data_IF_791212021481
#
_entry.id   IF_791212021481
#
_cell.length_a   1.000
_cell.length_b   1.000
_cell.length_c   1.000
_cell.angle_alpha   90.00
_cell.angle_beta   90.00
_cell.angle_gamma   90.00
#
_symmetry.space_group_name_H-M   'P 1'
#
loop_
_entity.id
_entity.type
_entity.pdbx_description
1 polymer ?
#
# COMPACT_ATOMS: atom_id res chain seq x y z
N UNK A 1 24.43 75.06 54.53
CA UNK A 1 24.62 73.74 53.42
C UNK A 1 24.51 72.59 53.94
N UNK A 2 23.28 72.09 52.77
CA UNK A 2 22.85 70.80 52.90
C UNK A 2 22.57 70.59 51.81
N UNK A 3 23.74 69.33 51.31
CA UNK A 3 23.85 68.84 49.64
C UNK A 3 22.88 67.93 49.78
N UNK A 4 21.38 67.54 49.05
CA UNK A 4 21.10 66.47 49.08
C UNK A 4 20.85 66.21 47.89
N UNK A 5 21.87 64.85 47.78
CA UNK A 5 22.22 63.93 46.71
C UNK A 5 21.46 62.86 46.78
N UNK A 6 20.58 63.76 45.16
CA UNK A 6 19.58 62.37 44.59
C UNK A 6 19.84 61.57 44.17
N UNK A 7 19.87 60.40 45.04
CA UNK A 7 20.65 58.75 44.27
C UNK A 7 19.08 58.50 43.00
N UNK A 8 20.04 58.90 41.38
CA UNK A 8 19.36 58.21 40.72
C UNK A 8 18.74 56.65 41.03
N UNK A 9 17.46 56.94 40.40
CA UNK A 9 16.60 55.61 41.03
C UNK A 9 16.85 54.73 39.88
N UNK A 10 17.34 53.58 40.53
CA UNK A 10 18.17 52.08 40.25
C UNK A 10 16.97 51.45 38.98
N UNK A 11 16.98 51.73 37.91
CA UNK A 11 16.95 51.12 36.70
C UNK A 11 17.22 50.09 36.65
N UNK A 12 16.54 48.90 37.08
CA UNK A 12 17.05 47.64 36.58
C UNK A 12 17.73 47.34 34.94
N UNK A 13 18.79 47.00 35.08
CA UNK A 13 19.41 47.16 34.02
C UNK A 13 18.83 46.63 32.42
N UNK A 14 17.77 45.64 32.81
CA UNK A 14 16.46 45.11 32.09
C UNK A 14 15.19 46.20 31.19
N UNK A 15 15.16 47.28 32.11
CA UNK A 15 14.64 48.49 31.62
C UNK A 15 15.46 49.27 30.89
N UNK A 16 16.32 49.37 31.04
CA UNK A 16 17.29 49.71 29.63
C UNK A 16 16.88 49.61 27.96
N UNK A 17 16.43 50.32 27.14
CA UNK A 17 16.74 49.98 25.82
C UNK A 17 17.25 49.93 25.12
N UNK A 18 18.70 49.68 25.66
CA UNK A 18 19.70 49.42 24.61
C UNK A 18 19.90 48.01 24.94
N UNK A 19 19.69 47.27 26.19
CA UNK A 19 19.70 46.18 26.55
C UNK A 19 18.70 45.36 25.61
N UNK A 20 17.30 45.15 25.95
CA UNK A 20 16.19 45.22 25.13
C UNK A 20 16.93 44.87 23.88
N UNK A 21 18.14 46.33 22.91
CA UNK A 21 18.28 46.40 21.62
C UNK A 21 19.20 45.11 21.50
N UNK A 22 20.07 44.92 22.18
CA UNK A 22 21.29 43.65 22.66
C UNK A 22 20.66 42.81 23.00
N UNK A 23 19.42 42.35 23.43
CA UNK A 23 19.03 40.78 23.46
C UNK A 23 18.46 40.80 22.27
N UNK A 24 17.18 41.43 21.55
CA UNK A 24 16.90 41.44 20.10
C UNK A 24 18.12 40.86 19.07
N UNK A 25 19.19 41.76 19.34
CA UNK A 25 19.92 41.36 17.95
C UNK A 25 20.83 40.03 18.07
N UNK A 26 20.83 39.36 19.73
CA UNK A 26 21.37 38.09 19.67
C UNK A 26 20.66 37.42 19.72
N UNK A 27 19.19 37.67 20.01
CA UNK A 27 17.89 36.84 19.52
C UNK A 27 17.61 36.27 18.18
N UNK A 28 17.94 37.56 17.43
CA UNK A 28 17.96 37.35 15.75
C UNK A 28 19.20 36.94 15.35
N UNK A 29 20.66 36.80 15.49
CA UNK A 29 21.81 36.04 15.34
C UNK A 29 21.38 34.53 15.25
N UNK A 30 20.88 34.56 16.71
CA UNK A 30 20.32 32.64 16.85
C UNK A 30 19.79 32.38 15.89
N UNK A 31 18.91 32.88 15.76
CA UNK A 31 17.64 32.21 14.85
C UNK A 31 18.01 32.21 13.46
N UNK A 32 18.91 33.27 13.24
CA UNK A 32 19.31 33.28 11.57
C UNK A 32 20.20 32.03 11.78
N UNK A 33 21.06 31.62 12.73
CA UNK A 33 22.26 30.54 12.62
C UNK A 33 21.55 29.61 12.94
N UNK A 34 20.62 29.13 13.54
CA UNK A 34 19.72 27.83 13.51
C UNK A 34 18.70 27.56 12.64
N UNK A 35 18.15 28.78 11.65
CA UNK A 35 17.93 28.62 10.35
C UNK A 35 18.47 28.14 9.13
N UNK A 36 19.58 28.76 9.35
CA UNK A 36 20.68 28.77 8.08
C UNK A 36 21.21 27.57 8.66
N UNK A 37 21.31 26.98 9.66
CA UNK A 37 22.41 25.84 9.85
C UNK A 37 21.39 24.22 9.96
N UNK A 38 20.39 24.63 9.10
CA UNK A 38 19.68 23.35 8.91
C UNK A 38 19.85 22.59 7.58
N UNK A 39 20.69 21.46 7.99
CA UNK A 39 20.84 20.02 6.90
C UNK A 39 19.59 19.66 6.44
N UNK A 40 18.87 19.26 5.19
CA UNK A 40 17.78 18.04 4.27
C UNK A 40 18.76 17.08 4.71
N UNK A 41 18.56 16.34 5.91
CA UNK A 41 18.46 14.54 4.84
C UNK A 41 17.06 14.29 4.42
N UNK A 42 18.23 14.24 3.27
CA UNK A 42 17.49 13.16 2.13
C UNK A 42 17.40 11.54 2.49
N UNK A 43 16.15 10.88 2.71
CA UNK A 43 16.36 9.07 3.29
C UNK A 43 17.15 8.68 1.86
N UNK A 44 17.54 7.52 2.08
CA UNK A 44 18.39 7.14 1.11
C UNK A 44 17.30 6.57 0.00
N UNK A 45 16.18 6.28 0.25
CA UNK A 45 15.26 5.71 -0.73
C UNK A 45 14.58 6.76 -1.82
N UNK A 46 14.97 8.09 -0.77
CA UNK A 46 13.78 9.04 -1.68
C UNK A 46 13.66 8.75 -3.24
N UNK A 47 14.43 8.79 -4.11
CA UNK A 47 14.15 8.86 -5.74
C UNK A 47 13.33 6.87 -5.86
N UNK A 48 13.97 6.47 -5.10
CA UNK A 48 13.13 4.41 -5.22
C UNK A 48 11.64 5.42 -5.26
N UNK A 49 11.29 5.78 -4.25
CA UNK A 49 9.98 6.24 -3.82
C UNK A 49 8.64 7.28 -4.58
N UNK A 50 10.03 7.79 -4.83
CA UNK A 50 9.21 8.96 -5.94
C UNK A 50 9.42 8.17 -7.41
N UNK A 51 10.13 7.00 -7.79
CA UNK A 51 9.97 6.51 -8.85
C UNK A 51 8.67 5.89 -8.44
N UNK A 52 8.20 4.74 -7.52
CA UNK A 52 7.72 3.86 -7.35
C UNK A 52 6.27 4.68 -7.39
N UNK A 53 6.08 6.02 -7.02
CA UNK A 53 5.02 6.72 -6.82
C UNK A 53 4.27 7.30 -8.45
N UNK A 54 5.14 7.72 -8.99
CA UNK A 54 5.04 7.88 -10.48
C UNK A 54 4.63 7.05 -11.29
N UNK A 55 5.03 5.85 -11.01
CA UNK A 55 4.70 4.48 -11.59
C UNK A 55 3.41 4.22 -11.29
N UNK A 56 3.35 3.88 -10.55
CA UNK A 56 1.79 3.58 -9.64
C UNK A 56 0.96 4.75 -9.99
N UNK A 57 0.98 5.68 -10.11
CA UNK A 57 0.00 6.93 -10.50
C UNK A 57 -0.40 6.61 -12.08
N UNK A 58 0.71 6.12 -13.26
CA UNK A 58 0.47 6.00 -14.21
C UNK A 58 -0.26 4.91 -14.85
N UNK A 59 0.59 3.80 -13.99
CA UNK A 59 -0.57 1.98 -13.88
C UNK A 59 -2.10 2.49 -13.23
N UNK A 60 -2.57 3.17 -12.46
CA UNK A 60 -3.76 3.51 -12.11
C UNK A 60 -4.61 4.24 -13.01
N UNK A 61 -3.85 5.45 -13.68
CA UNK A 61 -4.74 6.47 -15.32
C UNK A 61 -4.91 5.28 -16.31
N UNK A 62 -3.72 3.93 -16.22
CA UNK A 62 -4.06 3.39 -17.41
C UNK A 62 -5.30 2.31 -17.42
N UNK A 63 -5.75 1.68 -15.93
CA UNK A 63 -6.40 1.43 -15.27
C UNK A 63 -8.24 1.58 -15.51
N UNK A 64 -7.82 2.66 -15.04
CA UNK A 64 -8.82 3.72 -15.23
C UNK A 64 -9.44 4.18 -16.85
N UNK A 65 -8.92 4.36 -17.68
CA UNK A 65 -9.49 4.82 -19.09
C UNK A 65 -9.83 3.35 -19.65
N UNK A 66 -9.01 2.21 -19.06
CA UNK A 66 -9.98 0.77 -19.91
C UNK A 66 -11.20 0.71 -19.17
N UNK A 67 -11.19 0.88 -18.15
CA UNK A 67 -12.84 0.75 -16.99
C UNK A 67 -13.30 2.10 -17.79
N UNK A 68 -13.02 3.04 -18.07
CA UNK A 68 -14.04 3.91 -18.75
C UNK A 68 -14.27 3.39 -20.38
N UNK A 69 -13.44 2.53 -20.85
CA UNK A 69 -13.73 2.57 -22.34
C UNK A 69 -14.78 1.59 -22.28
N UNK A 70 -14.82 0.24 -21.41
CA UNK A 70 -15.94 -0.63 -20.87
C UNK A 70 -17.16 -0.04 -20.66
N UNK A 71 -17.25 1.44 -20.60
CA UNK A 71 -18.45 1.92 -20.23
C UNK A 71 -18.90 1.73 -18.59
N UNK A 72 -17.80 1.53 -17.86
CA UNK A 72 -17.68 1.70 -16.18
C UNK A 72 -17.85 2.86 -15.97
N UNK A 73 -19.04 3.23 -15.34
CA UNK A 73 -19.18 4.73 -14.64
C UNK A 73 -18.39 5.19 -13.14
N UNK A 74 -17.47 6.27 -12.97
CA UNK A 74 -17.23 6.87 -12.05
C UNK A 74 -18.57 6.88 -11.25
N UNK A 75 -17.97 6.55 -9.77
CA UNK A 75 -18.96 6.65 -8.67
C UNK A 75 -18.10 7.55 -7.55
N UNK A 76 -18.22 9.37 -8.34
CA UNK A 76 -17.83 10.33 -7.19
C UNK A 76 -18.24 10.41 -5.56
N UNK A 77 -19.47 9.79 -5.39
CA UNK A 77 -19.52 9.73 -4.13
C UNK A 77 -18.69 8.45 -3.50
N UNK A 78 -18.07 7.37 -3.87
CA UNK A 78 -17.75 6.38 -3.23
C UNK A 78 -16.06 6.25 -3.94
N UNK A 79 -15.83 7.26 -4.61
CA UNK A 79 -14.32 7.15 -5.26
C UNK A 79 -14.17 8.85 -5.18
N UNK A 80 -14.11 9.72 -4.67
CA UNK A 80 -13.99 11.05 -4.51
C UNK A 80 -12.98 11.54 -5.25
N UNK A 81 -11.59 10.84 -5.40
CA UNK A 81 -11.12 10.92 -6.02
C UNK A 81 -10.41 10.85 -7.44
N UNK A 82 -11.93 10.21 -8.30
CA UNK A 82 -12.07 9.46 -9.39
C UNK A 82 -11.30 8.73 -9.61
N UNK A 83 -10.66 7.69 -8.86
CA UNK A 83 -9.57 6.55 -9.40
C UNK A 83 -10.27 5.60 -10.51
N UNK A 84 -11.71 5.53 -10.58
CA UNK A 84 -12.15 4.71 -11.25
C UNK A 84 -11.66 3.18 -11.34
N UNK A 85 -11.01 2.91 -9.76
CA UNK A 85 -10.68 1.71 -9.39
C UNK A 85 -11.05 1.09 -7.92
N UNK A 86 -12.03 1.91 -7.51
CA UNK A 86 -13.36 0.89 -6.48
C UNK A 86 -13.66 0.47 -7.19
N UNK A 87 -14.38 -0.72 -6.99
CA UNK A 87 -15.36 -1.75 -6.86
C UNK A 87 -16.72 -1.36 -6.86
N UNK A 88 -17.76 -2.52 -6.98
CA UNK A 88 -19.24 -2.15 -6.24
C UNK A 88 -19.00 -2.32 -4.65
N UNK A 89 -20.18 -1.87 -3.93
CA UNK A 89 -20.83 -2.72 -2.90
C UNK A 89 -21.03 -3.82 -2.88
N UNK A 90 -21.44 -4.32 -3.69
CA UNK A 90 -21.92 -5.68 -4.17
C UNK A 90 -22.02 -6.33 -5.49
N UNK A 91 -21.41 -7.84 -5.80
CA UNK A 91 -21.15 -8.25 -7.29
C UNK A 91 -21.06 -9.74 -6.65
N UNK A 92 -20.86 -10.58 -7.58
CA UNK A 92 -21.31 -12.13 -7.62
C UNK A 92 -20.20 -12.81 -7.43
N UNK A 93 -18.87 -11.83 -7.12
CA UNK A 93 -17.53 -12.51 -6.32
C UNK A 93 -17.32 -11.46 -4.90
N UNK A 94 -18.05 -10.57 -4.98
CA UNK A 94 -18.03 -10.25 -3.31
C UNK A 94 -18.26 -10.88 -2.03
N UNK A 95 -17.49 -11.19 -1.41
CA UNK A 95 -16.77 -12.25 -0.49
C UNK A 95 -17.44 -12.02 1.29
N UNK A 96 -17.31 -10.71 1.58
CA UNK A 96 -17.15 -10.26 2.82
C UNK A 96 -17.24 -8.67 2.99
N UNK A 97 -17.65 -8.15 4.01
CA UNK A 97 -17.83 -6.41 4.10
C UNK A 97 -16.36 -5.98 3.72
N UNK A 98 -16.83 -4.66 3.47
CA UNK A 98 -15.74 -3.98 3.07
C UNK A 98 -15.29 -2.65 3.91
N UNK A 99 -14.02 -2.14 4.09
CA UNK A 99 -14.11 -0.94 4.41
C UNK A 99 -13.74 0.43 3.33
N UNK A 100 -14.41 0.83 2.91
CA UNK A 100 -13.84 1.64 1.91
C UNK A 100 -12.88 3.15 2.14
N UNK A 101 -12.73 3.59 3.07
CA UNK A 101 -11.53 4.30 3.39
C UNK A 101 -10.19 3.62 3.52
N UNK A 102 -10.05 2.54 3.53
CA UNK A 102 -9.09 1.24 3.68
C UNK A 102 -8.85 1.16 2.21
N UNK A 103 -9.26 1.53 1.47
CA UNK A 103 -9.38 1.44 -0.13
C UNK A 103 -8.94 2.38 -0.83
N UNK A 104 -9.71 3.42 -0.86
CA UNK A 104 -9.19 4.49 -1.27
C UNK A 104 -7.77 5.04 -0.69
N UNK A 105 -7.49 4.64 0.77
CA UNK A 105 -6.00 5.17 1.10
C UNK A 105 -4.98 4.14 0.30
N UNK A 106 -5.27 3.34 -0.25
CA UNK A 106 -4.49 2.48 -1.13
C UNK A 106 -4.36 2.92 -2.44
N UNK A 107 -5.24 3.66 -2.70
CA UNK A 107 -5.42 4.14 -4.13
C UNK A 107 -5.22 5.46 -4.34
N UNK A 108 -3.58 5.67 -3.24
CA UNK A 108 -2.94 6.83 -3.37
C UNK A 108 -1.68 6.59 -3.80
N UNK A 109 -1.12 7.00 -4.92
CA UNK A 109 0.07 6.90 -5.43
C UNK A 109 1.48 6.22 -5.04
N UNK A 110 1.42 7.00 -3.74
CA UNK A 110 2.60 7.19 -2.42
C UNK A 110 2.28 6.19 -1.60
N UNK A 111 1.03 5.26 -2.21
CA UNK A 111 1.46 4.22 -0.87
C UNK A 111 2.37 3.07 -1.46
N UNK A 112 2.49 3.18 -2.72
CA UNK A 112 3.97 2.30 -3.69
C UNK A 112 5.19 3.10 -2.60
N UNK A 113 4.92 4.25 -2.45
CA UNK A 113 6.83 4.90 -1.93
C UNK A 113 6.50 4.35 -0.27
N UNK A 114 5.24 4.12 0.10
CA UNK A 114 5.51 3.92 1.77
C UNK A 114 5.87 2.40 1.54
N UNK A 115 5.30 1.50 0.67
CA UNK A 115 6.03 -0.03 0.59
C UNK A 115 7.39 -0.13 0.22
N UNK A 116 8.15 0.92 -0.11
CA UNK A 116 9.54 0.71 -0.50
C UNK A 116 10.38 1.00 0.44
N UNK A 117 9.59 1.86 1.90
CA UNK A 117 10.05 2.21 2.77
C UNK A 117 10.07 0.90 3.81
N UNK A 118 8.61 0.48 3.62
CA UNK A 118 8.37 -0.69 4.39
C UNK A 118 9.54 -1.95 4.41
N UNK A 119 9.87 -2.13 3.11
CA UNK A 119 10.67 -3.26 2.35
C UNK A 119 11.89 -3.00 2.64
N UNK A 120 12.56 -1.73 2.54
CA UNK A 120 13.74 -1.41 3.31
C UNK A 120 13.94 -1.45 4.37
N UNK A 121 12.85 -0.86 5.34
CA UNK A 121 13.04 -1.44 6.40
C UNK A 121 13.51 -3.06 7.07
N UNK A 122 12.43 -4.17 6.73
CA UNK A 122 12.91 -4.77 6.27
C UNK A 122 13.99 -5.55 5.94
N UNK A 123 15.17 -4.65 5.82
CA UNK A 123 15.87 -5.14 5.04
C UNK A 123 16.50 -5.54 3.97
N UNK A 124 15.73 -5.51 2.55
CA UNK A 124 15.57 -5.99 1.55
C UNK A 124 16.33 -5.39 0.58
N UNK A 125 17.37 -6.21 0.02
CA UNK A 125 18.20 -5.44 -1.21
C UNK A 125 17.33 -5.88 -2.70
N UNK A 126 18.40 -5.43 -3.58
CA UNK A 126 17.79 -5.34 -4.92
C UNK A 126 18.58 -7.18 -5.01
N UNK A 127 17.96 -7.88 -6.22
CA UNK A 127 18.15 -9.24 -6.11
C UNK A 127 17.45 -10.07 -5.15
N UNK A 128 16.93 -9.47 -3.80
CA UNK A 128 16.54 -10.52 -2.90
C UNK A 128 14.96 -11.07 -3.30
N UNK A 129 14.72 -12.30 -3.02
CA UNK A 129 13.51 -13.16 -3.88
C UNK A 129 12.50 -12.90 -2.15
N UNK A 130 11.14 -12.55 -2.66
CA UNK A 130 10.05 -12.64 -1.20
C UNK A 130 9.02 -13.49 -1.97
N UNK A 131 7.74 -14.04 -0.62
CA UNK A 131 6.78 -14.74 -0.82
C UNK A 131 5.52 -13.76 -0.73
N UNK A 132 5.26 -13.22 -1.45
CA UNK A 132 3.90 -12.25 -1.52
C UNK A 132 2.39 -13.08 -1.72
N UNK A 133 1.32 -12.87 -0.38
CA UNK A 133 -0.08 -13.21 -0.74
C UNK A 133 -0.66 -11.77 -0.86
N UNK A 134 -1.54 -11.66 -2.02
CA UNK A 134 -2.15 -10.84 -2.27
C UNK A 134 -3.44 -11.65 -2.35
N UNK A 135 -5.09 -10.69 -1.98
CA UNK A 135 -6.12 -10.36 -2.10
C UNK A 135 -6.89 -9.41 -3.69
N UNK A 136 -7.65 -10.20 -4.50
CA UNK A 136 -8.84 -9.27 -4.94
C UNK A 136 -9.46 -7.75 -4.01
N UNK A 137 -9.62 -8.18 -2.57
CA UNK A 137 -9.74 -7.14 -1.77
C UNK A 137 -9.29 -5.55 -1.92
N UNK A 138 -7.57 -5.61 -1.98
CA UNK A 138 -7.21 -4.63 -2.19
C UNK A 138 -6.25 -4.35 -2.71
N UNK A 139 -6.78 -3.75 -4.41
CA UNK A 139 -6.18 -3.76 -5.36
C UNK A 139 -5.22 -2.93 -5.55
N UNK A 140 -5.29 -0.97 -4.88
CA UNK A 140 -4.53 -0.14 -4.52
C UNK A 140 -3.57 -1.02 -4.01
N UNK A 141 -3.53 -1.52 -3.12
CA UNK A 141 -1.89 -1.98 -2.30
C UNK A 141 -1.82 -3.30 -3.23
N UNK A 142 -2.17 -4.04 -3.40
CA UNK A 142 -1.55 -5.06 -4.42
C UNK A 142 -0.69 -3.96 -5.94
N UNK A 143 -0.95 -3.40 -6.50
CA UNK A 143 -0.47 -2.48 -7.14
C UNK A 143 0.62 -1.79 -6.71
N UNK A 144 1.00 -1.07 -5.53
CA UNK A 144 2.11 -0.73 -4.64
C UNK A 144 2.43 -1.55 -4.30
N UNK A 145 2.51 -2.71 -3.80
CA UNK A 145 3.74 -3.78 -3.31
C UNK A 145 4.18 -3.99 -4.69
N UNK A 146 3.96 -4.46 -5.93
CA UNK A 146 4.43 -5.40 -6.89
C UNK A 146 5.31 -4.23 -7.59
N UNK A 147 4.95 -3.15 -7.64
CA UNK A 147 5.44 -1.75 -8.32
C UNK A 147 6.80 -1.28 -7.03
N UNK A 148 6.81 -1.25 -5.89
CA UNK A 148 7.76 -1.03 -5.20
C UNK A 148 8.70 -2.33 -5.20
N UNK A 149 8.39 -3.29 -5.38
CA UNK A 149 9.06 -4.61 -5.46
C UNK A 149 10.00 -3.95 -7.14
N UNK A 150 9.40 -4.31 -7.80
CA UNK A 150 10.04 -3.40 -9.19
C UNK A 150 11.57 -1.98 -9.05
N UNK A 151 10.96 -1.34 -8.50
CA UNK A 151 11.64 -0.18 -7.97
C UNK A 151 12.82 -0.40 -7.38
N UNK A 152 12.81 -1.50 -6.81
CA UNK A 152 13.82 -1.64 -5.68
C UNK A 152 14.91 -3.14 -6.57
N UNK A 153 14.01 -3.66 -7.52
CA UNK A 153 14.52 -4.50 -7.88
C UNK A 153 14.26 -6.23 -7.39
N UNK A 154 13.67 -6.11 -6.47
CA UNK A 154 13.03 -7.16 -5.65
C UNK A 154 12.00 -8.83 -6.48
N UNK A 155 12.37 -9.40 -6.34
CA UNK A 155 11.72 -11.00 -7.05
C UNK A 155 10.25 -11.36 -6.15
N UNK A 156 9.44 -11.11 -6.06
CA UNK A 156 8.15 -11.46 -5.57
C UNK A 156 7.69 -13.05 -6.42
N UNK A 157 7.33 -13.60 -5.36
CA UNK A 157 7.05 -14.95 -5.89
C UNK A 157 5.77 -14.49 -5.48
N UNK A 158 4.43 -14.59 -6.20
CA UNK A 158 3.01 -14.23 -5.96
C UNK A 158 1.60 -15.53 -6.24
N UNK A 159 1.07 -15.42 -4.78
CA UNK A 159 0.44 -16.10 -5.33
C UNK A 159 -1.60 -15.52 -4.31
N UNK A 160 -2.47 -14.97 -5.77
CA UNK A 160 -3.42 -14.47 -5.18
C UNK A 160 -4.90 -15.21 -4.94
N UNK A 161 -5.33 -14.46 -3.97
CA UNK A 161 -6.58 -14.81 -4.13
C UNK A 161 -7.55 -14.12 -4.50
N UNK A 162 -8.54 -14.22 -5.10
CA UNK A 162 -9.17 -13.75 -6.20
C UNK A 162 -11.12 -13.15 -5.81
N UNK A 163 -11.58 -13.50 -5.05
CA UNK A 163 -12.49 -12.98 -4.27
C UNK A 163 -12.15 -11.84 -3.15
N UNK A 164 -12.87 -10.57 -3.58
CA UNK A 164 -12.74 -9.72 -2.70
C UNK A 164 -13.93 -9.14 -2.21
N UNK A 165 -13.85 -8.29 -1.52
CA UNK A 165 -14.63 -7.68 0.17
C UNK A 165 -15.18 -6.37 -1.22
N UNK A 166 -16.80 -6.03 -0.74
CA UNK A 166 -17.16 -4.98 -1.03
C UNK A 166 -15.72 -3.61 -1.21
N UNK A 167 -16.08 -2.58 -2.32
CA UNK A 167 -15.55 -2.10 -3.28
C UNK A 167 -13.50 -2.57 -3.45
N UNK A 168 -13.24 -3.59 -3.41
CA UNK A 168 -12.11 -4.36 -3.86
C UNK A 168 -12.27 -4.39 -5.17
N UNK A 169 -11.24 -5.24 -5.98
CA UNK A 169 -11.27 -5.84 -7.03
C UNK A 169 -12.52 -6.65 -7.46
N UNK A 170 -13.89 -6.20 -7.11
CA UNK A 170 -14.43 -7.47 -7.03
C UNK A 170 -15.71 -7.31 -7.98
N UNK A 171 -15.62 -6.53 -9.59
CA UNK A 171 -15.47 -6.57 -10.88
C UNK A 171 -15.56 -7.93 -11.38
N UNK A 172 -16.33 -8.42 -11.68
CA UNK A 172 -16.25 -10.25 -12.29
C UNK A 172 -15.86 -9.97 -13.95
N UNK A 173 -15.87 -8.49 -14.37
CA UNK A 173 -15.39 -8.61 -15.76
C UNK A 173 -14.08 -8.05 -15.72
N UNK A 174 -13.63 -7.45 -14.56
CA UNK A 174 -12.42 -6.94 -14.27
C UNK A 174 -11.34 -7.51 -12.92
N UNK A 175 -11.70 -8.65 -12.52
CA UNK A 175 -10.82 -8.69 -11.15
C UNK A 175 -9.61 -8.96 -11.15
N UNK A 176 -8.69 -8.76 -10.41
CA UNK A 176 -7.26 -8.38 -9.55
C UNK A 176 -6.43 -9.24 -10.78
N UNK A 177 -6.68 -10.67 -11.18
CA UNK A 177 -5.85 -11.14 -12.39
C UNK A 177 -5.88 -10.37 -13.47
N UNK A 178 -7.26 -9.91 -14.32
CA UNK A 178 -7.51 -9.02 -15.09
C UNK A 178 -6.61 -7.46 -15.17
N UNK A 179 -6.73 -7.01 -14.15
CA UNK A 179 -5.67 -6.10 -14.14
C UNK A 179 -3.82 -6.56 -13.94
N UNK A 180 -3.61 -7.31 -13.04
CA UNK A 180 -2.28 -7.92 -12.64
C UNK A 180 -1.94 -8.36 -14.10
N UNK A 181 -2.76 -8.86 -15.34
CA UNK A 181 -2.20 -8.99 -16.59
C UNK A 181 -2.25 -7.59 -17.31
N UNK A 182 -3.02 -6.89 -17.29
CA UNK A 182 -2.57 -5.52 -17.82
C UNK A 182 -1.78 -4.82 -17.58
N UNK A 183 -1.27 -4.94 -16.26
CA UNK A 183 -0.10 -3.81 -15.53
C UNK A 183 1.20 -4.88 -16.08
N UNK A 184 1.33 -6.02 -15.78
CA UNK A 184 2.32 -6.68 -16.70
C UNK A 184 2.66 -6.32 -18.29
N UNK A 185 1.59 -6.51 -18.38
CA UNK A 185 1.46 -6.43 -20.10
C UNK A 185 2.21 -5.08 -20.81
N UNK A 186 1.86 -4.23 -19.78
CA UNK A 186 2.15 -2.88 -20.15
C UNK A 186 3.18 -2.34 -19.47
N UNK A 187 4.20 -3.27 -18.77
CA UNK A 187 5.49 -3.07 -18.20
C UNK A 187 5.59 -2.35 -16.90
N UNK A 188 4.52 -2.00 -16.44
CA UNK A 188 4.10 -1.62 -14.49
C UNK A 188 4.45 -2.43 -13.64
N UNK A 189 4.38 -3.77 -13.49
CA UNK A 189 5.20 -4.70 -12.89
C UNK A 189 5.85 -5.76 -13.49
N UNK A 190 6.59 -6.39 -12.73
CA UNK A 190 7.64 -7.38 -14.05
C UNK A 190 7.35 -8.64 -13.71
N UNK A 191 6.62 -9.35 -12.70
CA UNK A 191 6.32 -10.52 -12.49
C UNK A 191 4.30 -10.76 -11.86
N UNK A 192 3.97 -11.64 -12.38
CA UNK A 192 2.61 -12.22 -11.63
C UNK A 192 2.10 -13.25 -11.16
N UNK A 193 1.31 -13.56 -10.62
CA UNK A 193 0.84 -14.79 -10.16
C UNK A 193 1.45 -15.87 -10.58
N UNK A 194 1.84 -16.74 -9.17
CA UNK A 194 1.98 -18.21 -10.24
C UNK A 194 0.93 -19.13 -9.79
N UNK A 195 0.14 -18.88 -8.91
CA UNK A 195 -1.07 -19.45 -8.55
C UNK A 195 -1.97 -18.93 -7.86
N UNK A 196 -3.16 -19.09 -8.18
CA UNK A 196 -4.61 -18.41 -7.41
C UNK A 196 -5.60 -19.28 -7.32
N UNK A 197 -6.15 -19.12 -5.82
CA UNK A 197 -7.41 -19.29 -4.97
C UNK A 197 -9.07 -18.78 -5.16
N UNK A 198 -9.88 -19.28 -4.63
CA UNK A 198 -11.30 -18.29 -4.86
C UNK A 198 -11.12 -17.17 -3.68
N UNK A 199 -10.43 -17.59 -2.77
CA UNK A 199 -10.52 -16.70 -1.52
C UNK A 199 -11.76 -16.47 -0.79
N UNK A 200 -12.12 -15.71 0.02
CA UNK A 200 -13.05 -15.74 0.83
C UNK A 200 -12.79 -16.60 2.21
N UNK A 201 -14.21 -17.06 2.77
CA UNK A 201 -13.80 -17.63 3.98
C UNK A 201 -13.51 -18.99 3.55
N UNK A 202 -12.62 -19.43 4.70
CA UNK A 202 -11.92 -20.70 4.59
C UNK A 202 -10.75 -21.12 2.68
N UNK A 203 -10.83 -19.71 2.00
CA UNK A 203 -10.53 -20.06 1.10
C UNK A 203 -10.95 -20.78 0.11
N UNK A 204 -12.02 -20.90 -0.11
CA UNK A 204 -13.14 -21.70 -0.72
C UNK A 204 -14.13 -20.88 -1.38
N UNK A 205 -14.26 -19.60 -1.25
CA UNK A 205 -15.75 -18.89 -1.40
C UNK A 205 -16.63 -19.36 -1.04
N UNK A 206 -16.81 -19.78 0.87
CA UNK A 206 -17.67 -19.84 1.17
C UNK A 206 -18.60 -18.36 1.59
N UNK A 207 -19.64 -18.61 1.28
CA UNK A 207 -20.61 -17.36 1.23
C UNK A 207 -21.06 -16.99 -0.42
N UNK A 208 -19.96 -17.39 -1.00
CA UNK A 208 -20.26 -16.75 -2.68
C UNK A 208 -20.95 -18.31 -2.95
N UNK A 209 -22.26 -17.56 -4.29
CA UNK A 209 -23.46 -18.26 -4.93
C UNK A 209 -22.35 -19.30 -6.02
N UNK A 210 -23.22 -20.32 -5.93
CA UNK A 210 -21.86 -21.31 -7.23
C UNK A 210 -22.06 -20.61 -8.02
N UNK A 211 -22.32 -19.74 -8.90
CA UNK A 211 -22.14 -18.60 -9.79
C UNK A 211 -21.03 -17.56 -9.78
N UNK A 212 -20.97 -17.20 -8.76
CA UNK A 212 -19.84 -16.38 -8.51
C UNK A 212 -18.45 -17.41 -8.16
N UNK A 213 -18.53 -18.16 -7.58
CA UNK A 213 -17.08 -19.85 -7.37
C UNK A 213 -17.20 -19.81 -8.78
N UNK A 214 -17.98 -20.33 -9.66
CA UNK A 214 -17.80 -20.43 -10.96
C UNK A 214 -17.16 -19.31 -11.47
N UNK A 215 -17.37 -17.93 -11.61
CA UNK A 215 -16.99 -16.78 -12.44
C UNK A 215 -15.62 -16.64 -11.86
N UNK A 216 -14.75 -16.83 -10.61
CA UNK A 216 -13.83 -16.99 -9.99
C UNK A 216 -12.83 -18.01 -10.86
N UNK A 217 -13.26 -19.21 -10.89
CA UNK A 217 -12.40 -20.44 -11.61
C UNK A 217 -12.28 -20.34 -13.16
N UNK A 218 -13.41 -19.99 -13.94
CA UNK A 218 -13.39 -19.34 -15.15
C UNK A 218 -11.89 -18.23 -15.48
N UNK A 219 -12.59 -16.95 -14.49
CA UNK A 219 -11.35 -16.52 -14.61
C UNK A 219 -9.77 -16.62 -14.06
N UNK A 220 -9.83 -17.22 -13.38
CA UNK A 220 -8.46 -18.44 -13.34
C UNK A 220 -7.79 -19.09 -14.02
N UNK A 221 -9.07 -19.65 -14.70
CA UNK A 221 -8.41 -20.51 -16.11
C UNK A 221 -8.00 -19.57 -16.99
N UNK A 222 -9.12 -18.76 -17.02
CA UNK A 222 -8.78 -17.67 -18.62
C UNK A 222 -7.11 -17.43 -18.93
N UNK A 223 -6.45 -16.94 -17.73
CA UNK A 223 -4.76 -16.46 -17.05
C UNK A 223 -4.48 -17.63 -16.78
N UNK A 224 -4.49 -19.31 -17.08
CA UNK A 224 -4.07 -20.07 -17.57
C UNK A 224 -3.17 -20.29 -15.95
N UNK A 225 -3.57 -20.07 -15.39
CA UNK A 225 -2.79 -20.03 -13.38
C UNK A 225 -3.26 -21.48 -12.55
N UNK A 226 -2.41 -22.03 -12.37
CA UNK A 226 -2.79 -23.39 -10.93
C UNK A 226 -3.81 -23.08 -10.48
N UNK A 227 -4.95 -23.65 -10.04
CA UNK A 227 -5.50 -23.28 -8.92
C UNK A 227 -5.30 -23.88 -7.56
N UNK A 228 -6.13 -23.03 -6.52
CA UNK A 228 -5.85 -23.47 -5.50
C UNK A 228 -7.06 -24.16 -4.86
N UNK A 229 -7.03 -25.52 -4.21
CA UNK A 229 -8.47 -25.18 -4.07
C UNK A 229 -8.81 -27.29 -3.48
N UNK A 230 -8.37 -27.23 -2.07
CA UNK A 230 -8.62 -28.07 -1.47
C UNK A 230 -9.77 -28.53 -0.71
N UNK A 231 -9.93 -29.57 -0.09
CA UNK A 231 -11.02 -30.01 0.70
C UNK A 231 -11.49 -28.99 2.08
N UNK A 232 -10.45 -28.44 2.63
CA UNK A 232 -10.31 -27.70 3.66
C UNK A 232 -9.10 -26.60 3.90
N UNK A 233 -8.94 -25.14 4.90
CA UNK A 233 -8.41 -24.76 4.61
C UNK A 233 -7.07 -25.19 5.15
N UNK A 234 -6.73 -26.21 5.59
CA UNK A 234 -5.77 -26.91 6.07
C UNK A 234 -4.73 -27.19 4.61
N UNK A 235 -5.55 -28.10 3.63
CA UNK A 235 -5.13 -28.64 2.45
C UNK A 235 -5.16 -27.24 1.55
N UNK A 236 -5.79 -25.70 1.50
CA UNK A 236 -5.10 -24.68 0.55
C UNK A 236 -3.72 -24.03 1.28
N UNK A 237 -3.86 -24.14 2.54
CA UNK A 237 -2.34 -23.44 3.23
C UNK A 237 -0.96 -24.28 2.44
N UNK A 238 -1.18 -25.83 2.54
CA UNK A 238 -0.50 -26.99 2.06
C UNK A 238 0.01 -26.51 0.47
N UNK A 239 -1.08 -26.66 -0.56
CA UNK A 239 -0.95 -26.26 -1.75
C UNK A 239 -0.28 -24.99 -1.86
N UNK A 240 -0.56 -23.56 -1.29
CA UNK A 240 0.27 -22.66 -0.76
C UNK A 240 1.40 -22.82 -0.96
N UNK A 241 1.78 -23.20 0.02
CA UNK A 241 3.42 -23.63 0.89
C UNK A 241 3.88 -24.59 -0.36
N UNK A 242 3.01 -25.35 -0.91
CA UNK A 242 3.66 -26.33 -2.00
C UNK A 242 4.41 -25.37 -3.45
N UNK A 243 3.41 -24.53 -3.88
CA UNK A 243 3.73 -23.67 -4.62
C UNK A 243 5.18 -22.86 -4.11
N UNK A 244 4.58 -21.98 -3.06
CA UNK A 244 6.29 -21.53 -2.22
C UNK A 244 7.39 -22.22 -2.30
N UNK A 245 7.51 -23.86 -2.04
CA UNK A 245 8.40 -24.85 -1.79
C UNK A 245 9.91 -24.44 -3.09
N UNK A 246 10.84 -24.74 -2.60
CA UNK A 246 12.49 -24.66 -3.17
C UNK A 246 12.62 -23.21 -3.57
N UNK A 247 12.42 -22.13 -2.75
CA UNK A 247 13.11 -20.96 -3.23
C UNK A 247 13.34 -20.57 -2.05
N UNK A 248 14.39 -20.26 -1.65
CA UNK A 248 14.78 -19.05 -0.83
C UNK A 248 14.48 -17.50 -0.34
N UNK A 249 13.13 -17.13 0.56
CA UNK A 249 12.86 -15.97 0.56
C UNK A 249 13.06 -15.51 1.89
N UNK A 250 13.75 -14.13 1.42
CA UNK A 250 14.27 -13.17 2.76
C UNK A 250 12.92 -13.28 3.38
N UNK A 251 12.06 -12.40 3.33
CA UNK A 251 10.90 -12.31 3.67
C UNK A 251 9.18 -12.73 3.05
N UNK A 252 8.00 -12.46 3.78
CA UNK A 252 6.69 -12.62 3.56
C UNK A 252 6.25 -11.55 3.23
N UNK A 253 5.73 -11.01 2.39
CA UNK A 253 4.63 -10.11 2.06
C UNK A 253 3.50 -10.58 2.24
N UNK A 254 2.49 -10.08 2.73
CA UNK A 254 0.87 -10.03 3.62
C UNK A 254 0.03 -9.20 2.67
N UNK A 255 -0.92 -9.11 1.85
CA UNK A 255 -1.47 -8.17 1.36
C UNK A 255 -3.26 -8.38 1.75
N UNK A 256 -3.89 -7.52 2.67
CA UNK A 256 -5.44 -7.70 2.90
C UNK A 256 -5.30 -9.47 4.42
N UNK A 257 -6.53 -9.34 4.25
CA UNK A 257 -6.94 -10.02 5.35
C UNK A 257 -6.77 -11.92 5.63
N UNK A 258 -6.75 -12.30 4.27
CA UNK A 258 -6.86 -13.90 3.79
C UNK A 258 -6.64 -14.83 5.07
N UNK A 259 -7.18 -15.61 5.51
CA UNK A 259 -7.01 -16.57 6.45
C UNK A 259 -6.17 -17.60 6.28
N UNK A 260 -6.21 -18.27 5.03
CA UNK A 260 -4.91 -18.53 4.08
C UNK A 260 -3.86 -18.23 4.01
N UNK A 261 -3.71 -17.24 4.75
CA UNK A 261 -1.95 -16.35 4.51
C UNK A 261 -1.83 -15.87 5.47
N UNK A 262 -2.49 -15.24 6.16
CA UNK A 262 -2.10 -14.83 7.93
C UNK A 262 -2.50 -15.48 9.02
N UNK A 263 -3.56 -16.23 8.71
CA UNK A 263 -4.19 -17.19 9.67
C UNK A 263 -5.62 -16.24 10.46
N UNK A 264 -5.71 -16.24 11.79
CA UNK A 264 -7.11 -15.92 12.13
C UNK A 264 -6.81 -14.31 12.56
N UNK A 265 -7.57 -14.06 13.23
CA UNK A 265 -7.63 -12.43 13.89
C UNK A 265 -6.73 -12.45 15.19
N UNK A 266 -6.50 -13.79 15.84
CA UNK A 266 -5.52 -13.73 16.74
C UNK A 266 -3.86 -14.05 16.16
N UNK A 267 -3.81 -14.39 15.45
CA UNK A 267 -1.70 -14.27 15.25
C UNK A 267 -2.25 -13.12 14.24
N UNK A 268 -2.85 -12.18 13.79
CA UNK A 268 -2.23 -10.93 13.63
C UNK A 268 -1.41 -9.93 14.54
N UNK A 269 -2.09 -10.52 15.68
CA UNK A 269 -1.68 -10.00 17.00
C UNK A 269 -0.54 -10.79 17.79
N UNK A 270 0.29 -11.64 16.78
CA UNK A 270 1.49 -11.94 17.15
C UNK A 270 2.75 -12.01 16.00
N UNK A 271 2.62 -11.08 15.44
CA UNK A 271 3.47 -10.63 14.17
C UNK A 271 3.70 -9.41 14.66
N UNK A 272 5.16 -8.75 14.73
CA UNK A 272 5.48 -7.79 15.27
C UNK A 272 5.45 -6.46 14.31
#
# INVERSE_FOLDING_TARGET
MSDQQHSKPFIPVIQKTSTLVMMAMVAVIIFAIAFFSRVEIISETYETKVQAAEHMAKAMEMLKEIRLEKGVFLDVENDPNETGLVGSQFSLTTTDEGDLDAKLTTLDPNFSAAMVELLNQAGLQSGDTIAVMLTGSMPGANMATLIACDAMNIHPVVITSIGASQWGANDPDMTWLDMEKLLFENGFISERSIAASIGGRNDQGRLLSPKGRELIRNNIAKHDLPIITGKSLKDNIQQRMNHFSNVNYKTVVNVGGGVASLGTSFNLKLLP
#
